data_IF_183322403626
#
_entry.id   IF_183322403626
#
_cell.length_a   1.000
_cell.length_b   1.000
_cell.length_c   1.000
_cell.angle_alpha   90.00
_cell.angle_beta   90.00
_cell.angle_gamma   90.00
#
_symmetry.space_group_name_H-M   'P 1'
#
loop_
_entity.id
_entity.type
_entity.pdbx_description
1 polymer ?
#
# COMPACT_ATOMS: atom_id res chain seq x y z
N UNK A 1 -10.77 -30.39 -9.21
CA UNK A 1 -11.25 -29.59 -7.76
C UNK A 1 -10.45 -27.93 -8.16
N UNK A 2 -11.15 -27.21 -8.76
CA UNK A 2 -10.86 -25.58 -8.71
C UNK A 2 -11.91 -24.86 -7.79
N UNK A 3 -11.25 -24.68 -6.52
CA UNK A 3 -12.04 -23.96 -5.63
C UNK A 3 -11.62 -22.54 -6.43
N UNK A 4 -13.09 -21.90 -6.72
CA UNK A 4 -13.22 -20.54 -7.36
C UNK A 4 -12.01 -19.51 -6.37
N UNK A 5 -10.98 -19.53 -6.38
CA UNK A 5 -10.17 -18.30 -5.61
C UNK A 5 -10.89 -17.09 -6.41
N UNK A 6 -11.56 -16.06 -5.87
CA UNK A 6 -11.68 -15.18 -6.21
C UNK A 6 -10.63 -14.55 -6.11
N UNK A 7 -10.79 -13.74 -7.26
CA UNK A 7 -9.32 -12.87 -8.08
C UNK A 7 -10.09 -11.52 -7.46
N UNK A 8 -8.84 -11.26 -6.94
CA UNK A 8 -8.68 -9.44 -5.76
C UNK A 8 -7.64 -8.98 -6.58
N UNK A 9 -8.43 -7.98 -7.07
CA UNK A 9 -7.64 -6.56 -7.19
C UNK A 9 -7.66 -5.68 -6.19
N UNK A 10 -6.28 -4.81 -6.00
CA UNK A 10 -5.83 -3.76 -5.45
C UNK A 10 -6.19 -2.98 -6.13
N UNK A 11 -6.71 -1.47 -5.97
CA UNK A 11 -6.84 -0.24 -5.94
C UNK A 11 -6.20 0.82 -5.01
N UNK A 12 -5.85 2.27 -5.43
CA UNK A 12 -5.76 2.94 -4.16
C UNK A 12 -7.12 3.63 -4.57
N UNK A 13 -7.55 4.70 -3.65
CA UNK A 13 -8.88 4.99 -2.95
C UNK A 13 -8.24 5.95 -1.95
N UNK A 14 -7.32 7.42 -3.29
CA UNK A 14 -7.25 8.68 -2.59
C UNK A 14 -8.11 8.98 -1.74
N UNK A 15 -9.60 9.17 -2.01
CA UNK A 15 -10.59 9.72 -1.22
C UNK A 15 -11.02 9.34 -0.06
N UNK A 16 -10.51 7.85 0.33
CA UNK A 16 -10.34 7.56 1.71
C UNK A 16 -9.03 7.17 2.32
N UNK A 17 -7.85 7.71 1.61
CA UNK A 17 -6.52 7.08 1.63
C UNK A 17 -6.57 6.18 2.36
N UNK A 18 -6.38 5.10 1.77
CA UNK A 18 -6.50 3.67 1.58
C UNK A 18 -6.57 2.71 -0.15
N UNK A 19 -5.56 1.78 -0.07
CA UNK A 19 -5.98 0.98 -0.81
C UNK A 19 -7.01 -0.02 -0.06
N UNK A 20 -7.67 -0.64 -1.33
CA UNK A 20 -8.94 -1.31 -1.10
C UNK A 20 -8.72 -2.47 -1.97
N UNK A 21 -8.86 -4.01 -1.93
CA UNK A 21 -9.55 -5.05 -2.19
C UNK A 21 -10.53 -5.11 -2.63
N UNK A 22 -10.75 -4.73 -3.77
CA UNK A 22 -11.89 -5.14 -4.67
C UNK A 22 -11.98 -6.62 -4.98
N UNK A 23 -12.84 -7.82 -5.29
CA UNK A 23 -13.25 -8.63 -5.30
C UNK A 23 -13.98 -9.05 -7.59
N UNK A 24 -14.36 -10.09 -7.69
CA UNK A 24 -14.33 -9.62 -8.75
C UNK A 24 -16.23 -9.15 -9.34
N UNK A 25 -16.74 -8.82 -8.29
CA UNK A 25 -17.95 -8.47 -8.16
C UNK A 25 -18.36 -7.27 -7.58
N UNK A 26 -17.12 -6.56 -7.66
CA UNK A 26 -17.02 -5.22 -7.25
C UNK A 26 -17.13 -4.82 -5.65
N UNK A 27 -17.26 -6.53 -4.68
CA UNK A 27 -17.01 -6.06 -3.14
C UNK A 27 -15.92 -5.59 -3.06
N UNK A 28 -16.13 -4.69 -1.79
CA UNK A 28 -14.78 -4.09 -0.83
C UNK A 28 -14.48 -5.41 -0.12
N UNK A 29 -13.04 -5.91 -0.01
CA UNK A 29 -13.16 -7.17 1.01
C UNK A 29 -12.20 -7.11 2.07
N UNK A 30 -11.28 -5.50 2.14
CA UNK A 30 -10.41 -4.98 2.66
C UNK A 30 -9.91 -3.50 2.03
N UNK A 31 -9.35 -2.78 3.40
CA UNK A 31 -8.52 -1.89 3.15
C UNK A 31 -7.40 -0.99 3.89
N UNK A 32 -6.00 -1.14 3.47
CA UNK A 32 -5.58 -0.61 3.59
C UNK A 32 -5.05 0.66 3.75
N UNK A 33 -5.13 1.22 4.86
CA UNK A 33 -5.05 2.85 5.53
C UNK A 33 -4.16 3.27 5.23
N UNK A 34 -3.63 4.61 4.86
CA UNK A 34 -2.54 5.18 5.03
C UNK A 34 -2.82 6.93 4.84
N UNK A 35 -1.00 7.10 5.57
CA UNK A 35 -1.13 8.56 5.64
C UNK A 35 -0.16 8.91 4.33
N UNK A 36 -0.43 10.04 3.21
CA UNK A 36 0.33 11.04 2.24
C UNK A 36 1.06 11.45 2.78
N UNK A 37 2.78 11.69 3.19
CA UNK A 37 3.58 12.73 3.22
C UNK A 37 4.52 12.70 2.38
N UNK A 38 4.25 13.88 1.64
CA UNK A 38 4.86 14.11 0.11
C UNK A 38 5.41 12.40 -0.49
N UNK A 39 6.44 12.16 -0.59
CA UNK A 39 6.63 10.94 -1.99
C UNK A 39 6.91 9.60 -0.38
N UNK A 40 6.15 10.15 0.93
CA UNK A 40 5.97 9.10 1.69
C UNK A 40 4.88 8.36 1.71
N UNK A 41 4.72 6.99 1.83
CA UNK A 41 3.46 6.61 2.15
C UNK A 41 3.30 5.66 3.57
N UNK A 42 2.59 6.05 4.52
CA UNK A 42 2.72 5.45 5.80
C UNK A 42 1.58 4.57 6.05
N UNK A 43 1.30 3.64 6.12
CA UNK A 43 0.30 2.95 6.36
C UNK A 43 -0.28 2.52 8.31
N UNK A 44 -0.90 3.01 7.90
CA UNK A 44 -1.61 3.04 9.56
C UNK A 44 -1.95 2.53 10.00
N UNK A 45 -3.22 1.61 9.32
CA UNK A 45 -3.88 0.24 9.48
C UNK A 45 -4.14 -0.50 8.52
N UNK A 46 -4.77 -2.17 8.72
CA UNK A 46 -5.40 -2.73 7.21
C UNK A 46 -6.35 -3.41 8.04
N UNK A 47 -7.49 -3.76 7.42
CA UNK A 47 -8.43 -3.89 7.50
C UNK A 47 -8.81 -5.20 6.94
N UNK A 48 -9.96 -6.22 6.91
CA UNK A 48 -10.40 -7.06 5.92
C UNK A 48 -11.41 -7.46 6.40
N UNK A 49 -12.39 -7.01 5.81
CA UNK A 49 -13.91 -7.58 6.31
C UNK A 49 -13.82 -9.08 6.55
N UNK A 50 -14.52 -9.30 7.66
CA UNK A 50 -14.56 -10.67 9.12
C UNK A 50 -15.01 -11.75 7.91
N UNK A 51 -15.85 -11.31 6.87
CA UNK A 51 -16.71 -12.54 5.72
C UNK A 51 -15.04 -13.51 4.64
N UNK A 52 -13.82 -12.27 5.14
CA UNK A 52 -13.38 -12.63 3.94
C UNK A 52 -11.70 -12.86 4.61
N UNK A 53 -11.97 -13.10 6.19
CA UNK A 53 -11.05 -13.44 6.72
C UNK A 53 -10.40 -14.71 6.54
N UNK A 54 -8.86 -15.10 6.88
CA UNK A 54 -8.64 -16.57 6.69
C UNK A 54 -8.18 -16.38 5.14
N UNK A 55 -9.12 -16.05 4.34
CA UNK A 55 -9.04 -16.84 2.79
C UNK A 55 -8.11 -15.64 1.67
N UNK A 56 -6.64 -15.19 2.57
CA UNK A 56 -5.71 -14.31 2.59
C UNK A 56 -5.64 -13.18 1.48
N UNK A 57 -7.18 -12.71 1.66
CA UNK A 57 -7.04 -10.94 1.55
C UNK A 57 -6.08 -10.10 2.16
N UNK A 58 -5.75 -10.04 2.58
CA UNK A 58 -5.30 -8.93 3.54
C UNK A 58 -3.58 -9.60 3.02
N UNK A 59 -2.96 -10.44 3.03
CA UNK A 59 -1.57 -10.89 2.04
C UNK A 59 -1.61 -10.22 0.57
N UNK A 60 -2.76 -10.37 -0.31
CA UNK A 60 -2.60 -9.65 -1.64
C UNK A 60 -3.10 -8.34 -1.46
N UNK A 61 -4.11 -7.69 -0.41
CA UNK A 61 -3.75 -6.85 -0.60
C UNK A 61 -2.45 -5.79 -0.10
N UNK A 62 -1.61 -6.20 1.22
CA UNK A 62 -0.17 -5.92 1.37
C UNK A 62 0.19 -5.73 0.38
N UNK A 63 0.56 -7.31 -0.52
CA UNK A 63 1.17 -6.78 -1.48
C UNK A 63 1.18 -6.27 -2.81
N UNK A 64 0.13 -5.99 -3.20
CA UNK A 64 -0.88 -5.19 -4.13
C UNK A 64 -0.99 -3.74 -3.66
N UNK A 65 -0.62 -3.54 -2.51
CA UNK A 65 -0.55 -1.94 -2.47
C UNK A 65 0.78 -1.34 -1.88
N UNK A 66 1.48 -2.14 -1.84
CA UNK A 66 3.37 -2.47 -1.62
C UNK A 66 3.90 -1.77 -3.14
N UNK A 67 3.00 -2.49 -3.59
CA UNK A 67 3.06 -2.40 -5.26
C UNK A 67 3.35 -1.57 -5.93
N UNK A 68 1.79 -1.63 -5.95
CA UNK A 68 1.43 0.62 -6.60
C UNK A 68 2.39 1.38 -5.76
N UNK A 69 2.60 1.12 -4.51
CA UNK A 69 3.60 2.40 -3.90
C UNK A 69 4.82 2.68 -5.10
N UNK A 70 5.68 0.94 -4.45
CA UNK A 70 6.59 1.06 -5.65
C UNK A 70 6.55 1.56 -7.07
N UNK A 71 5.34 1.28 -7.77
CA UNK A 71 5.27 1.61 -9.03
C UNK A 71 5.09 3.15 -9.38
N UNK A 72 4.53 3.64 -7.87
CA UNK A 72 4.39 5.75 -7.84
C UNK A 72 6.31 5.64 -7.38
N UNK A 73 6.68 5.05 -7.24
CA UNK A 73 8.15 5.73 -7.13
C UNK A 73 8.24 6.12 -5.45
N UNK A 74 7.11 5.75 -5.01
CA UNK A 74 7.33 6.46 -2.98
C UNK A 74 7.62 5.43 -2.27
N UNK A 75 8.18 6.31 -1.26
CA UNK A 75 8.68 5.49 -0.11
C UNK A 75 7.53 4.75 0.98
N UNK A 76 7.78 3.90 1.78
CA UNK A 76 6.91 3.29 2.86
C UNK A 76 7.20 3.46 4.25
N UNK A 77 6.41 3.70 5.21
CA UNK A 77 6.45 3.90 6.72
C UNK A 77 5.69 2.64 7.07
N UNK A 78 6.08 1.35 7.74
CA UNK A 78 4.66 0.62 7.96
C UNK A 78 4.84 0.86 9.28
N UNK A 79 3.93 1.71 9.85
CA UNK A 79 3.05 1.54 11.09
C UNK A 79 2.19 0.52 11.38
N UNK A 80 1.77 0.03 10.43
CA UNK A 80 0.63 -1.11 10.67
C UNK A 80 1.65 -2.36 11.25
N UNK A 81 1.44 -3.16 12.20
CA UNK A 81 2.02 -4.12 12.41
C UNK A 81 1.60 -5.28 11.51
N UNK A 82 0.68 -5.14 10.89
CA UNK A 82 0.54 -6.12 10.15
C UNK A 82 1.46 -5.64 8.80
N UNK A 83 1.45 -4.53 8.00
CA UNK A 83 2.34 -4.26 6.92
C UNK A 83 3.75 -4.84 7.33
N UNK A 84 4.00 -4.26 8.45
CA UNK A 84 5.71 -4.59 9.03
C UNK A 84 5.94 -6.09 9.00
N UNK A 85 4.73 -7.05 9.72
CA UNK A 85 5.28 -8.35 9.72
C UNK A 85 5.29 -9.01 8.41
N UNK A 86 4.26 -8.44 7.15
CA UNK A 86 4.75 -8.89 5.25
C UNK A 86 5.77 -8.26 5.19
N UNK A 87 5.87 -7.21 5.14
CA UNK A 87 7.61 -6.51 4.86
C UNK A 87 8.32 -7.59 5.31
N UNK A 88 8.50 -7.94 6.66
CA UNK A 88 9.24 -9.00 7.17
C UNK A 88 9.68 -10.36 6.43
N UNK A 89 8.62 -10.82 6.20
CA UNK A 89 8.14 -12.25 5.41
C UNK A 89 8.58 -11.86 3.93
N UNK A 90 8.64 -10.78 3.19
CA UNK A 90 8.53 -10.62 2.05
C UNK A 90 10.03 -9.08 1.89
N UNK A 91 11.30 -9.62 1.29
CA UNK A 91 12.30 -8.76 1.82
C UNK A 91 12.62 -8.32 0.55
N UNK A 92 11.84 -8.56 -0.54
CA UNK A 92 11.94 -7.67 -1.89
C UNK A 92 11.36 -6.41 -1.94
N UNK A 93 10.32 -5.97 -0.42
CA UNK A 93 9.95 -4.60 -0.34
C UNK A 93 10.77 -4.06 0.50
N UNK A 94 12.00 -4.32 0.66
CA UNK A 94 13.22 -3.47 1.44
C UNK A 94 13.45 -2.05 0.77
N UNK A 95 13.69 -2.34 -0.30
CA UNK A 95 13.40 -0.99 -1.02
C UNK A 95 13.18 0.36 -0.66
N UNK A 96 11.79 -0.16 -0.57
CA UNK A 96 10.82 0.90 -0.13
C UNK A 96 10.70 1.87 1.05
N UNK A 97 11.40 1.09 1.83
CA UNK A 97 11.77 1.82 3.43
C UNK A 97 12.12 2.89 3.27
N UNK A 98 11.63 4.07 3.43
CA UNK A 98 12.47 5.06 3.97
C UNK A 98 13.45 4.80 5.15
N UNK A 99 14.27 5.35 4.98
CA UNK A 99 15.72 5.39 5.97
C UNK A 99 15.19 6.04 7.49
N UNK A 100 14.98 5.25 8.03
CA UNK A 100 14.54 5.42 9.77
C UNK A 100 12.97 4.92 10.11
N UNK A 101 12.56 4.07 9.71
CA UNK A 101 11.47 3.56 11.04
C UNK A 101 12.39 3.28 11.76
N UNK A 102 12.48 3.79 13.07
CA UNK A 102 13.16 2.90 14.12
C UNK A 102 11.98 2.88 15.09
N UNK A 103 11.11 2.30 14.96
CA UNK A 103 11.20 1.00 16.27
C UNK A 103 11.37 -0.09 15.98
N UNK A 104 12.77 -0.55 15.42
CA UNK A 104 13.65 -1.82 15.48
C UNK A 104 13.21 -2.60 14.53
N UNK A 105 13.54 -2.99 13.16
CA UNK A 105 13.80 -3.81 12.60
C UNK A 105 14.18 -3.75 11.05
N UNK A 106 15.68 -4.28 10.62
CA UNK A 106 16.27 -4.05 9.11
C UNK A 106 16.28 -2.75 8.67
N UNK A 107 17.28 -2.09 8.43
CA UNK A 107 17.63 -0.80 7.86
C UNK A 107 18.51 -1.35 6.37
N UNK A 108 17.74 -1.28 4.94
CA UNK A 108 18.26 -1.43 4.13
C UNK A 108 19.39 0.26 3.90
N UNK A 109 20.82 -0.30 3.95
CA UNK A 109 21.78 0.87 4.15
C UNK A 109 22.28 0.63 2.36
N UNK A 110 22.65 2.00 1.99
CA UNK A 110 23.61 2.15 0.81
C UNK A 110 24.38 2.80 0.78
N UNK A 111 24.13 4.57 1.32
CA UNK A 111 24.74 5.47 0.86
C UNK A 111 24.39 7.06 2.14
N UNK A 112 24.93 6.89 3.04
CA UNK A 112 24.85 8.70 4.01
C UNK A 112 25.08 9.60 2.57
N UNK A 113 24.19 9.89 2.58
CA UNK A 113 24.22 12.08 2.31
C UNK A 113 23.29 12.85 2.91
N UNK A 114 23.41 14.14 2.96
CA UNK A 114 22.51 14.75 3.98
C UNK A 114 22.12 15.75 2.48
N UNK A 115 20.89 16.20 2.28
CA UNK A 115 20.43 17.33 2.13
C UNK A 115 18.73 17.35 2.32
N UNK A 116 18.70 18.42 2.81
CA UNK A 116 18.40 19.98 2.34
C UNK A 116 16.51 19.79 2.68
N UNK A 117 15.99 20.66 2.99
CA UNK A 117 14.71 20.98 3.42
C UNK A 117 14.84 22.15 2.44
N UNK A 118 13.51 22.24 1.67
CA UNK A 118 13.15 23.08 0.71
C UNK A 118 11.99 22.50 -0.04
N UNK A 119 10.91 23.48 -0.66
CA UNK A 119 9.62 23.26 -1.12
C UNK A 119 9.56 22.12 -2.61
N UNK A 120 8.78 21.77 -2.75
CA UNK A 120 6.88 22.46 -3.28
C UNK A 120 6.50 21.56 -3.89
N UNK A 121 5.30 21.87 -4.21
CA UNK A 121 4.03 20.77 -4.65
C UNK A 121 4.28 20.51 -6.21
N UNK A 122 3.76 19.77 -6.42
CA UNK A 122 2.53 19.02 -8.13
C UNK A 122 3.43 17.87 -8.81
N UNK A 123 2.08 16.93 -8.88
CA UNK A 123 2.12 16.00 -10.11
C UNK A 123 0.97 14.97 -9.49
N UNK A 124 -0.24 15.36 -9.78
CA UNK A 124 -0.83 14.81 -10.33
C UNK A 124 -1.52 14.11 -11.71
N UNK A 125 -0.99 13.58 -12.66
CA UNK A 125 -1.45 13.19 -13.55
C UNK A 125 -2.35 12.21 -13.09
N UNK A 126 -4.02 12.53 -14.24
CA UNK A 126 -5.50 12.19 -13.30
C UNK A 126 -5.63 10.97 -14.40
N UNK A 127 -6.70 10.08 -13.44
CA UNK A 127 -7.19 9.17 -13.91
C UNK A 127 -8.42 9.05 -13.64
N UNK A 128 -9.67 9.11 -14.04
CA UNK A 128 -10.84 8.96 -14.45
C UNK A 128 -11.47 9.98 -15.17
N UNK A 129 -12.41 9.54 -16.21
CA UNK A 129 -13.61 10.63 -16.34
C UNK A 129 -13.87 8.66 -17.79
N UNK A 130 -14.48 7.99 -16.78
CA UNK A 130 -15.49 6.91 -17.56
C UNK A 130 -16.81 7.19 -17.57
N UNK A 131 -17.64 6.91 -18.39
CA UNK A 131 -18.58 7.86 -18.95
C UNK A 131 -19.94 7.72 -18.12
N UNK A 132 -20.66 8.76 -18.63
CA UNK A 132 -22.65 7.77 -18.86
C UNK A 132 -23.35 9.31 -18.65
N UNK A 133 -24.26 9.22 -19.53
CA UNK A 133 -25.23 10.35 -19.56
C UNK A 133 -26.16 10.83 -20.79
N UNK A 134 -26.85 9.80 -21.34
CA UNK A 134 -28.25 9.86 -22.10
C UNK A 134 -27.95 11.02 -23.08
#
# INVERSE_FOLDING_TARGET
>A
MTEARAHVTVADDPSRSAFVALLDDGTVAGGAYYERRGATVVFTHTEVEPAFEGQGIGSRLAAGALTLVREAGDAVVPLCPFIRAHMAKHPEYDDLLTTRTDFGTRVADPAGHRAGHDAGPGAGPGAGAVGGGA
#
